data_IF_333590692254
#
_entry.id   IF_333590692254
#
_cell.length_a   1.000
_cell.length_b   1.000
_cell.length_c   1.000
_cell.angle_alpha   90.00
_cell.angle_beta   90.00
_cell.angle_gamma   90.00
#
_symmetry.space_group_name_H-M   'P 1'
#
loop_
_entity.id
_entity.type
_entity.pdbx_description
1 polymer ?
#
# COMPACT_ATOMS: atom_id res chain seq x y z
N UNK A 1 28.51 25.60 -4.68
CA UNK A 1 28.07 24.64 -4.49
C UNK A 1 29.18 24.27 -5.44
N UNK A 2 29.70 22.89 -5.39
CA UNK A 2 30.75 22.21 -5.70
C UNK A 2 30.16 21.06 -5.60
N UNK A 3 29.89 20.11 -7.07
CA UNK A 3 29.01 19.01 -7.23
C UNK A 3 30.71 17.91 -7.34
N UNK A 4 30.47 17.12 -6.63
CA UNK A 4 32.15 15.92 -6.86
C UNK A 4 31.50 14.76 -6.62
N UNK A 5 31.97 13.50 -7.21
CA UNK A 5 32.10 12.27 -6.73
C UNK A 5 32.79 11.84 -5.44
N UNK A 6 31.97 10.69 -4.63
CA UNK A 6 33.23 10.90 -3.23
C UNK A 6 34.43 11.08 -3.43
N UNK A 7 34.91 10.14 -4.05
CA UNK A 7 36.42 10.07 -4.39
C UNK A 7 36.73 11.35 -4.82
N UNK A 8 36.48 12.32 -5.05
CA UNK A 8 36.86 13.77 -5.45
C UNK A 8 36.31 14.17 -4.40
N UNK A 9 35.51 14.30 -3.26
CA UNK A 9 35.43 14.97 -2.22
C UNK A 9 36.63 14.76 -0.98
N UNK A 10 37.35 13.27 -1.06
CA UNK A 10 38.22 12.55 -0.25
C UNK A 10 39.32 13.35 -0.67
N UNK A 11 39.68 13.65 -2.33
CA UNK A 11 40.94 14.35 -2.61
C UNK A 11 41.53 16.07 -1.94
N UNK A 12 39.64 16.55 -1.99
CA UNK A 12 39.62 17.57 -2.13
C UNK A 12 39.36 18.21 -0.41
N UNK A 13 38.84 17.32 -0.09
CA UNK A 13 38.70 17.72 1.40
C UNK A 13 39.68 18.24 2.61
N UNK A 14 41.46 17.60 2.15
CA UNK A 14 42.00 17.31 1.97
C UNK A 14 43.16 18.97 1.91
N UNK A 15 42.40 19.32 0.79
CA UNK A 15 43.22 20.70 0.27
C UNK A 15 42.30 21.76 0.80
N UNK A 16 41.37 21.86 1.11
CA UNK A 16 40.54 23.09 2.12
C UNK A 16 40.39 23.32 3.24
N UNK A 17 41.03 21.55 3.76
CA UNK A 17 40.93 21.94 5.39
C UNK A 17 42.16 22.77 5.95
N UNK A 18 43.07 22.68 4.87
CA UNK A 18 44.45 23.87 5.49
C UNK A 18 43.94 24.99 5.55
N UNK A 19 42.98 25.79 5.30
CA UNK A 19 42.50 27.24 4.63
C UNK A 19 41.29 27.16 5.83
N UNK A 20 40.60 26.23 6.68
CA UNK A 20 40.00 26.58 7.75
C UNK A 20 38.58 26.86 7.34
N UNK A 21 38.43 26.61 6.24
CA UNK A 21 37.21 26.92 4.94
C UNK A 21 36.11 25.54 5.17
N UNK A 22 34.99 26.13 5.66
CA UNK A 22 33.74 24.79 5.63
C UNK A 22 33.28 24.59 4.73
N UNK A 23 33.52 23.57 3.83
CA UNK A 23 32.96 23.03 2.81
C UNK A 23 31.71 22.39 2.95
N UNK A 24 30.46 22.85 1.99
CA UNK A 24 29.45 21.92 2.23
C UNK A 24 29.65 20.71 0.77
N UNK A 25 29.78 19.82 0.92
CA UNK A 25 29.78 18.90 -0.11
C UNK A 25 27.88 18.38 -0.56
N UNK A 26 28.17 18.65 -1.91
CA UNK A 26 26.72 17.40 -2.72
C UNK A 26 28.00 16.62 -3.29
N UNK A 27 27.69 15.04 -2.44
CA UNK A 27 28.01 14.37 -3.40
C UNK A 27 27.14 13.36 -4.79
N UNK A 28 27.69 13.79 -6.00
CA UNK A 28 26.73 12.83 -6.63
C UNK A 28 27.65 11.62 -6.75
N UNK A 29 26.86 10.53 -6.11
CA UNK A 29 27.07 8.78 -6.05
C UNK A 29 26.62 8.13 -7.60
N UNK A 30 28.08 8.37 -8.40
CA UNK A 30 27.02 7.70 -9.60
C UNK A 30 27.21 6.33 -9.46
N UNK A 31 26.95 5.68 -8.39
CA UNK A 31 26.83 4.21 -8.36
C UNK A 31 25.61 4.05 -7.68
N UNK A 32 24.78 5.00 -7.25
CA UNK A 32 23.56 5.43 -6.61
C UNK A 32 22.24 5.17 -7.73
N UNK A 33 22.38 4.34 -8.29
CA UNK A 33 21.35 3.82 -9.93
C UNK A 33 20.04 3.97 -8.68
N UNK A 34 19.17 4.68 -8.83
CA UNK A 34 17.70 4.97 -8.14
C UNK A 34 17.10 3.38 -8.79
N UNK A 35 16.94 2.57 -7.58
CA UNK A 35 16.64 1.47 -7.30
C UNK A 35 15.10 1.47 -7.68
N UNK A 36 13.96 2.67 -7.27
CA UNK A 36 12.59 3.00 -7.46
C UNK A 36 12.50 3.64 -8.69
N UNK A 37 13.54 3.67 -9.52
CA UNK A 37 13.63 4.62 -10.84
C UNK A 37 11.85 4.53 -11.34
N UNK A 38 11.25 3.07 -11.54
CA UNK A 38 10.11 2.77 -12.63
C UNK A 38 8.73 2.88 -11.10
N UNK A 39 8.92 3.58 -10.11
CA UNK A 39 8.01 3.02 -9.01
C UNK A 39 6.60 4.47 -9.38
N UNK A 40 5.68 4.47 -9.29
CA UNK A 40 4.52 5.24 -9.40
C UNK A 40 4.81 6.57 -8.30
N UNK A 41 4.97 7.72 -8.61
CA UNK A 41 5.55 8.94 -8.00
C UNK A 41 4.71 8.73 -6.79
N UNK A 42 3.65 8.48 -6.34
CA UNK A 42 2.79 8.74 -5.04
C UNK A 42 3.20 7.49 -4.24
N UNK A 43 3.56 6.10 -4.94
CA UNK A 43 4.07 5.41 -3.72
C UNK A 43 5.55 5.97 -3.37
N UNK A 44 6.48 6.63 -4.51
CA UNK A 44 7.65 7.00 -4.19
C UNK A 44 7.52 7.87 -2.83
N UNK A 45 6.57 9.18 -3.13
CA UNK A 45 6.25 9.70 -2.08
C UNK A 45 6.08 9.29 -0.68
N UNK A 46 4.90 8.12 -0.51
CA UNK A 46 4.61 7.54 0.56
C UNK A 46 5.96 6.77 1.28
N UNK A 47 7.06 6.29 0.34
CA UNK A 47 7.92 5.80 0.78
C UNK A 47 8.98 6.94 1.53
N UNK A 48 8.83 8.00 1.05
CA UNK A 48 9.90 9.17 1.42
C UNK A 48 9.26 9.79 2.49
N UNK A 49 7.84 9.86 2.80
CA UNK A 49 7.42 10.30 3.71
C UNK A 49 7.54 9.53 5.27
N UNK A 50 8.49 8.52 5.03
CA UNK A 50 8.16 7.51 6.13
C UNK A 50 9.44 7.90 6.63
N UNK A 51 9.80 8.48 7.98
CA UNK A 51 10.71 8.66 8.72
C UNK A 51 11.55 7.80 9.39
N UNK A 52 11.02 6.64 8.83
CA UNK A 52 11.94 5.25 9.40
C UNK A 52 12.50 4.50 8.28
N UNK A 53 12.76 5.37 7.12
CA UNK A 53 12.51 4.70 5.71
C UNK A 53 13.66 6.24 5.12
N UNK A 54 13.03 7.40 5.58
CA UNK A 54 13.90 8.72 5.53
C UNK A 54 13.68 9.60 6.03
N UNK A 55 15.10 9.34 7.13
CA UNK A 55 15.18 10.08 8.06
C UNK A 55 15.61 11.62 8.30
N UNK A 56 16.11 11.96 6.82
CA UNK A 56 16.18 13.30 6.64
C UNK A 56 14.77 13.75 5.83
N UNK A 57 14.20 13.37 5.53
CA UNK A 57 12.67 14.02 5.29
C UNK A 57 12.82 14.82 3.67
N UNK A 58 13.77 14.30 2.94
CA UNK A 58 14.20 14.98 1.82
C UNK A 58 13.36 14.20 0.73
N UNK A 59 12.75 14.81 0.32
CA UNK A 59 11.61 14.10 -1.09
C UNK A 59 12.57 13.56 -2.46
N UNK A 60 13.39 14.62 -2.56
CA UNK A 60 14.48 14.25 -3.31
C UNK A 60 15.63 13.35 -3.57
N UNK A 61 15.28 12.43 -2.21
CA UNK A 61 16.09 11.50 -1.82
C UNK A 61 16.50 9.92 -2.72
N UNK A 62 17.58 9.69 -3.06
CA UNK A 62 17.25 8.68 -3.85
C UNK A 62 16.99 7.39 -3.51
N UNK A 63 16.02 6.54 -3.54
CA UNK A 63 15.58 5.31 -2.91
C UNK A 63 16.47 4.33 -3.23
N UNK A 64 17.26 3.99 -2.42
CA UNK A 64 17.98 2.31 -2.75
C UNK A 64 17.30 1.29 -2.00
N UNK A 65 17.93 0.26 -2.39
CA UNK A 65 17.76 -1.40 -2.39
C UNK A 65 17.84 -1.42 -0.66
N UNK A 66 18.73 -0.77 0.00
CA UNK A 66 18.40 -0.52 1.93
C UNK A 66 17.17 -0.11 2.15
N UNK A 67 16.44 1.49 1.36
CA UNK A 67 15.46 2.11 1.99
C UNK A 67 14.28 0.57 1.17
N UNK A 68 14.36 -0.03 0.22
CA UNK A 68 13.12 -0.42 0.08
C UNK A 68 12.93 -1.80 1.05
N UNK A 69 13.86 -2.23 1.32
CA UNK A 69 13.84 -3.42 2.03
C UNK A 69 14.02 -2.65 3.89
N UNK A 70 13.79 -1.48 3.97
CA UNK A 70 13.31 -1.59 5.29
C UNK A 70 11.41 -1.18 5.31
N UNK A 71 10.80 -0.73 4.33
CA UNK A 71 9.75 -0.75 4.05
C UNK A 71 8.56 -2.00 4.44
N UNK A 72 8.19 -1.71 5.58
CA UNK A 72 7.38 -2.59 6.14
C UNK A 72 5.52 -2.32 5.67
N UNK A 73 5.46 -0.68 5.76
CA UNK A 73 4.11 -0.21 5.93
C UNK A 73 4.03 0.66 4.04
N UNK A 74 2.63 0.98 3.87
CA UNK A 74 2.91 1.89 2.97
C UNK A 74 1.06 2.51 3.22
N UNK A 75 1.15 3.95 3.59
CA UNK A 75 -0.19 4.41 3.87
C UNK A 75 -0.99 5.68 3.21
N UNK A 76 -1.40 5.21 2.05
CA UNK A 76 -1.35 6.87 1.00
C UNK A 76 -3.03 6.68 1.81
N UNK A 77 -2.95 7.75 2.08
CA UNK A 77 -4.48 8.79 3.17
C UNK A 77 -5.15 9.86 2.10
N UNK A 78 -6.13 10.27 2.53
CA UNK A 78 -7.02 11.01 1.38
C UNK A 78 -6.48 12.24 1.73
N UNK A 79 -5.05 12.94 2.36
CA UNK A 79 -4.84 14.62 2.77
C UNK A 79 -3.47 13.93 1.19
N UNK A 80 -3.45 13.03 0.65
CA UNK A 80 -2.07 12.95 -0.41
C UNK A 80 -3.06 13.10 -1.44
N UNK A 81 -2.12 13.56 -2.31
CA UNK A 81 -2.37 13.77 -3.96
C UNK A 81 -2.45 12.59 -4.34
N UNK A 82 -2.67 11.80 -4.77
CA UNK A 82 -2.95 10.29 -5.44
C UNK A 82 -3.39 10.38 -6.16
N UNK A 83 -3.58 11.36 -7.32
CA UNK A 83 -3.44 11.58 -9.05
C UNK A 83 -2.97 10.70 -9.20
N UNK A 84 -3.16 10.09 -10.26
CA UNK A 84 -2.13 8.75 -10.89
C UNK A 84 -1.72 7.63 -10.55
N UNK A 85 -2.02 7.49 -9.38
CA UNK A 85 -2.00 6.77 -8.78
C UNK A 85 -1.84 5.16 -9.23
N UNK A 86 -0.93 4.00 -9.51
CA UNK A 86 -0.88 2.70 -9.63
C UNK A 86 0.04 1.90 -8.85
N UNK A 87 -0.01 0.94 -8.66
CA UNK A 87 0.81 -0.05 -8.01
C UNK A 87 2.54 -0.19 -8.41
N UNK A 88 2.59 0.30 -9.75
CA UNK A 88 4.00 0.22 -10.07
C UNK A 88 5.31 0.52 -9.38
N UNK A 89 6.10 -0.96 -9.48
CA UNK A 89 7.66 -0.92 -8.25
C UNK A 89 6.75 -0.81 -6.75
N UNK A 90 5.53 -1.30 -6.73
CA UNK A 90 5.07 -1.92 -5.34
C UNK A 90 5.63 -3.30 -5.09
N UNK A 91 6.27 -3.81 -5.89
CA UNK A 91 6.61 -5.37 -5.76
C UNK A 91 7.97 -5.14 -5.31
N UNK A 92 8.84 -4.08 -5.45
CA UNK A 92 9.97 -3.52 -4.83
C UNK A 92 10.15 -3.54 -3.34
N UNK A 93 8.65 -3.27 -2.93
CA UNK A 93 9.21 -3.75 -1.47
C UNK A 93 8.80 -4.73 -0.91
N UNK A 94 9.70 -5.81 -0.99
CA UNK A 94 9.51 -7.13 -0.60
C UNK A 94 9.40 -7.49 0.97
N UNK A 95 9.34 -6.59 1.91
CA UNK A 95 9.45 -6.50 3.11
C UNK A 95 8.18 -5.89 3.65
N UNK A 96 6.88 -5.86 2.52
CA UNK A 96 5.82 -4.81 3.04
C UNK A 96 4.77 -6.21 4.06
N UNK A 97 4.74 -5.74 5.38
CA UNK A 97 3.58 -6.34 5.80
C UNK A 97 1.74 -5.54 5.97
N UNK A 98 2.16 -4.20 5.50
CA UNK A 98 0.89 -3.64 5.39
C UNK A 98 0.71 -2.79 4.32
N UNK A 99 -0.44 -2.75 3.51
CA UNK A 99 -0.53 -2.12 2.35
C UNK A 99 -2.29 -0.98 2.76
N UNK A 100 -1.97 0.07 2.79
CA UNK A 100 -3.40 0.74 3.13
C UNK A 100 -3.27 2.07 2.12
N UNK A 101 -4.28 1.63 1.16
CA UNK A 101 -5.07 2.62 0.14
C UNK A 101 -6.41 3.34 0.21
N UNK A 102 -6.15 4.41 1.04
CA UNK A 102 -7.25 5.37 1.01
C UNK A 102 -7.21 6.73 0.65
N UNK A 103 -7.44 6.71 -0.59
CA UNK A 103 -7.31 7.78 -1.94
C UNK A 103 -8.62 8.30 -2.41
N UNK A 104 -8.86 9.30 -3.06
CA UNK A 104 -9.62 10.42 -3.71
C UNK A 104 -9.58 10.24 -5.21
N UNK A 105 -10.46 9.83 -6.06
CA UNK A 105 -10.75 9.90 -7.52
C UNK A 105 -9.78 8.97 -8.14
N UNK A 106 -9.24 7.80 -7.49
CA UNK A 106 -8.23 6.42 -8.05
C UNK A 106 -8.74 5.79 -8.49
N UNK A 107 -8.83 4.72 -9.55
CA UNK A 107 -9.39 3.58 -9.88
C UNK A 107 -7.84 2.68 -10.10
N UNK A 108 -7.98 1.69 -9.51
CA UNK A 108 -7.18 0.47 -9.68
C UNK A 108 -6.76 -0.64 -10.35
N UNK A 109 -8.31 -0.69 -11.15
CA UNK A 109 -8.61 -1.81 -11.71
C UNK A 109 -8.24 -3.18 -11.19
N UNK A 110 -7.58 -4.20 -11.44
CA UNK A 110 -7.57 -5.53 -11.25
C UNK A 110 -6.19 -5.27 -10.41
N UNK A 111 -6.18 -5.90 -9.29
CA UNK A 111 -5.00 -5.73 -8.01
C UNK A 111 -4.35 -7.07 -7.90
N UNK A 112 -3.72 -7.45 -7.77
CA UNK A 112 -2.43 -8.50 -7.84
C UNK A 112 -1.51 -8.29 -6.38
N UNK A 113 -1.79 -8.84 -5.42
CA UNK A 113 -0.59 -8.70 -4.06
C UNK A 113 -0.59 -10.28 -4.17
N UNK A 114 -0.44 -10.76 -4.59
CA UNK A 114 -0.12 -12.65 -3.89
C UNK A 114 1.09 -12.76 -4.34
N UNK A 115 1.73 -12.06 -4.90
CA UNK A 115 3.35 -12.55 -4.86
C UNK A 115 3.86 -11.94 -3.71
N UNK A 116 3.23 -10.75 -2.58
CA UNK A 116 3.76 -10.33 -1.53
C UNK A 116 3.23 -11.17 -0.21
N UNK A 117 4.71 -12.23 -0.17
CA UNK A 117 4.35 -13.30 0.93
C UNK A 117 4.69 -12.98 2.21
N UNK A 118 4.85 -12.04 2.94
CA UNK A 118 4.48 -10.86 4.21
C UNK A 118 3.43 -10.14 4.61
N UNK A 119 2.52 -10.03 3.51
CA UNK A 119 1.69 -9.14 3.44
C UNK A 119 0.71 -9.42 4.66
N UNK A 120 0.29 -8.80 5.85
CA UNK A 120 -1.07 -9.57 6.43
C UNK A 120 -1.72 -8.66 6.32
N UNK A 121 -1.75 -7.54 6.25
CA UNK A 121 -2.81 -6.61 6.43
C UNK A 121 -2.66 -5.52 5.27
N UNK A 122 -4.48 -5.67 4.57
CA UNK A 122 -4.59 -5.02 3.29
C UNK A 122 -5.61 -4.35 3.52
N UNK A 123 -6.04 -2.82 3.14
CA UNK A 123 -7.06 -1.91 3.32
C UNK A 123 -7.11 -1.18 1.92
N UNK A 124 -8.10 -1.18 1.32
CA UNK A 124 -8.60 -0.79 -0.55
C UNK A 124 -9.67 -0.01 0.18
N UNK A 125 -9.58 1.32 0.28
CA UNK A 125 -10.55 2.22 -0.35
C UNK A 125 -10.49 3.63 -1.01
N UNK A 126 -9.89 3.01 -2.48
CA UNK A 126 -9.97 4.12 -3.76
C UNK A 126 -11.40 4.11 -4.25
N UNK A 127 -11.74 5.67 -3.83
CA UNK A 127 -12.66 6.59 -4.00
C UNK A 127 -13.66 5.89 -5.90
N UNK A 128 -12.23 5.62 -6.68
CA UNK A 128 -12.89 5.42 -7.78
C UNK A 128 -12.92 4.15 -8.03
N UNK A 129 -12.56 3.45 -6.91
CA UNK A 129 -12.95 1.36 -6.61
C UNK A 129 -11.83 1.16 -7.41
N UNK A 130 -11.99 -0.66 -7.24
CA UNK A 130 -11.29 -1.17 -7.77
C UNK A 130 -11.76 -2.37 -8.91
N UNK A 131 -11.55 -3.20 -9.76
CA UNK A 131 -12.41 -4.26 -10.45
C UNK A 131 -12.20 -5.15 -9.70
N UNK A 132 -11.38 -6.03 -9.24
CA UNK A 132 -11.03 -7.53 -8.36
C UNK A 132 -9.83 -7.06 -7.53
N UNK A 133 -9.52 -8.15 -6.45
CA UNK A 133 -8.21 -8.06 -6.23
C UNK A 133 -7.72 -9.74 -6.08
N UNK A 134 -7.11 -9.76 -5.91
CA UNK A 134 -5.51 -11.17 -5.18
C UNK A 134 -5.11 -11.20 -4.09
N UNK A 135 -5.22 -11.44 -2.75
CA UNK A 135 -4.38 -11.46 -1.81
C UNK A 135 -3.24 -12.31 -1.81
N UNK A 136 -2.11 -12.25 -0.99
CA UNK A 136 -1.56 -13.11 -0.68
C UNK A 136 -2.00 -14.58 -0.01
N UNK A 137 -1.42 -15.86 0.47
CA UNK A 137 -2.25 -16.18 1.29
C UNK A 137 -1.93 -16.40 2.60
N UNK A 138 -0.91 -15.60 3.20
CA UNK A 138 -0.88 -15.18 4.44
C UNK A 138 -1.43 -14.22 5.25
N UNK A 139 -2.51 -13.76 4.64
CA UNK A 139 -3.25 -12.38 4.88
C UNK A 139 -4.11 -12.91 5.75
N UNK A 140 -4.00 -12.16 6.67
CA UNK A 140 -5.05 -11.68 8.32
C UNK A 140 -6.48 -11.29 8.64
N UNK A 141 -5.97 -9.51 7.70
CA UNK A 141 -6.75 -8.66 7.81
C UNK A 141 -6.89 -7.87 6.37
N UNK A 142 -8.38 -8.00 5.88
CA UNK A 142 -8.52 -7.62 4.60
C UNK A 142 -10.00 -6.47 4.82
N UNK A 143 -9.54 -5.41 4.89
CA UNK A 143 -10.81 -4.07 4.69
C UNK A 143 -10.65 -3.83 3.08
N UNK A 144 -12.29 -3.07 2.93
CA UNK A 144 -12.65 -2.87 1.74
C UNK A 144 -13.38 -1.77 1.76
N UNK A 145 -13.24 -0.76 1.51
CA UNK A 145 -14.53 0.06 1.56
C UNK A 145 -14.73 0.62 -0.17
N UNK A 146 -15.87 -0.10 -0.68
CA UNK A 146 -16.46 0.27 -1.93
C UNK A 146 -17.20 1.70 -2.11
N UNK A 147 -16.89 2.19 -3.09
CA UNK A 147 -17.09 3.73 -3.21
C UNK A 147 -18.29 4.13 -4.58
N UNK A 148 -18.76 5.12 -4.59
CA UNK A 148 -19.16 5.56 -5.40
C UNK A 148 -18.22 6.54 -6.61
N UNK A 149 -18.48 5.97 -7.78
CA UNK A 149 -18.31 7.30 -8.93
C UNK A 149 -19.01 7.93 -9.60
N UNK A 150 -19.70 9.00 -9.78
CA UNK A 150 -20.53 9.29 -10.54
C UNK A 150 -22.48 8.70 -9.73
N UNK A 151 -22.58 8.81 -9.03
CA UNK A 151 -23.54 7.54 -8.62
C UNK A 151 -23.49 6.33 -9.08
N UNK A 152 -22.50 5.69 -9.60
CA UNK A 152 -22.32 4.10 -10.38
C UNK A 152 -21.43 3.68 -9.02
N UNK A 153 -21.83 2.24 -8.61
CA UNK A 153 -21.12 2.01 -7.80
C UNK A 153 -19.77 1.18 -8.54
N UNK A 154 -18.90 1.18 -7.76
CA UNK A 154 -17.24 1.20 -8.41
C UNK A 154 -16.60 -0.34 -7.25
N UNK A 155 -16.21 -1.25 -7.64
CA UNK A 155 -15.78 -2.66 -7.29
C UNK A 155 -16.23 -3.28 -7.89
N UNK A 156 -15.64 -4.83 -7.22
CA UNK A 156 -15.98 -5.82 -7.29
C UNK A 156 -17.86 -6.47 -7.25
N UNK A 157 -17.96 -6.87 -7.76
CA UNK A 157 -19.46 -7.76 -7.92
C UNK A 157 -19.54 -8.44 -6.91
N UNK A 158 -18.96 -9.28 -6.57
CA UNK A 158 -18.31 -10.81 -5.97
C UNK A 158 -17.07 -10.83 -5.50
N UNK A 159 -16.85 -11.45 -3.94
CA UNK A 159 -15.90 -11.55 -3.33
C UNK A 159 -15.42 -12.97 -3.21
N UNK A 160 -14.58 -13.69 -3.11
CA UNK A 160 -14.65 -15.19 -2.98
C UNK A 160 -13.50 -15.05 -2.30
N UNK A 161 -13.15 -14.96 -0.90
CA UNK A 161 -12.33 -15.07 0.10
C UNK A 161 -11.95 -16.43 0.88
N UNK A 162 -12.11 -17.49 0.48
CA UNK A 162 -12.27 -18.72 1.08
C UNK A 162 -10.92 -19.40 0.79
N UNK A 163 -10.03 -18.68 -0.41
CA UNK A 163 -8.66 -19.40 -0.30
C UNK A 163 -7.87 -19.09 0.42
N UNK A 164 -7.93 -17.88 1.68
CA UNK A 164 -7.41 -16.91 2.11
C UNK A 164 -7.89 -17.61 3.89
N UNK A 165 -7.11 -18.74 3.87
CA UNK A 165 -6.87 -19.54 5.21
C UNK A 165 -6.86 -18.93 6.55
N UNK A 166 -5.78 -18.11 6.41
CA UNK A 166 -5.21 -17.73 7.30
C UNK A 166 -6.19 -15.75 7.58
N UNK A 167 -7.26 -15.56 6.95
CA UNK A 167 -7.80 -14.46 7.31
C UNK A 167 -8.54 -14.79 9.13
N UNK A 168 -8.51 -13.56 9.88
CA UNK A 168 -9.00 -13.31 10.60
C UNK A 168 -9.89 -12.60 11.02
N UNK A 169 -10.08 -11.69 10.38
CA UNK A 169 -10.25 -10.40 10.32
C UNK A 169 -10.80 -9.67 8.66
N UNK A 170 -12.36 -9.38 8.67
CA UNK A 170 -12.88 -9.11 7.25
C UNK A 170 -13.60 -7.91 7.84
N UNK A 171 -13.34 -6.93 6.68
CA UNK A 171 -14.55 -5.80 6.57
C UNK A 171 -14.88 -5.41 5.32
N UNK A 172 -15.94 -5.69 4.71
CA UNK A 172 -16.63 -4.92 3.62
C UNK A 172 -17.38 -4.32 3.49
N UNK A 173 -17.26 -3.02 3.67
CA UNK A 173 -18.27 -2.08 3.82
C UNK A 173 -18.34 -1.26 2.67
N UNK A 174 -19.59 -1.11 2.08
CA UNK A 174 -20.49 0.34 0.63
C UNK A 174 -20.77 1.38 1.65
N UNK A 175 -20.51 2.15 1.07
CA UNK A 175 -20.16 3.51 1.46
C UNK A 175 -21.92 4.15 1.09
N UNK A 176 -22.64 4.64 2.12
CA UNK A 176 -23.81 5.02 1.72
C UNK A 176 -24.88 5.31 0.95
N UNK A 177 -25.97 3.66 1.78
CA UNK A 177 -27.29 3.81 1.27
C UNK A 177 -27.89 4.21 -0.09
N UNK A 178 -26.93 3.60 -1.64
CA UNK A 178 -27.21 3.26 -2.43
C UNK A 178 -26.47 2.02 -2.98
N UNK A 179 -27.51 1.38 -4.00
CA UNK A 179 -27.06 -0.01 -4.47
C UNK A 179 -25.57 -0.39 -4.31
N UNK A 180 -25.49 -1.42 -3.47
CA UNK A 180 -24.23 -2.29 -3.34
C UNK A 180 -23.47 -2.31 -4.93
N UNK A 181 -22.61 -2.29 -5.03
CA UNK A 181 -21.37 -2.79 -6.23
C UNK A 181 -21.46 -4.35 -5.66
N UNK A 182 -21.11 -4.56 -4.30
CA UNK A 182 -20.79 -6.44 -4.33
C UNK A 182 -22.66 -6.98 -3.89
N UNK A 183 -22.55 -8.08 -4.51
CA UNK A 183 -23.75 -8.23 -4.53
C UNK A 183 -23.39 -10.24 -3.83
N UNK A 184 -22.57 -10.52 -4.06
CA UNK A 184 -22.12 -11.50 -2.88
C UNK A 184 -20.49 -11.69 -2.23
N UNK A 185 -20.75 -12.30 -1.25
CA UNK A 185 -19.42 -12.49 -0.03
C UNK A 185 -19.01 -13.73 0.10
N UNK A 186 -18.30 -14.50 -0.51
CA UNK A 186 -18.10 -16.35 0.63
C UNK A 186 -16.98 -15.71 1.38
N UNK A 187 -17.07 -16.44 2.49
CA UNK A 187 -15.76 -16.48 3.21
C UNK A 187 -16.36 -18.02 4.12
N UNK A 188 -16.93 -18.86 3.63
CA UNK A 188 -17.18 -20.16 3.73
C UNK A 188 -16.18 -20.86 4.30
N UNK A 189 -15.75 -21.14 5.34
CA UNK A 189 -14.79 -22.87 5.22
C UNK A 189 -13.37 -21.48 5.93
N UNK A 190 -13.82 -20.36 6.06
CA UNK A 190 -12.05 -19.55 6.73
C UNK A 190 -12.63 -19.82 8.56
N UNK A 191 -11.09 -20.94 8.73
CA UNK A 191 -11.37 -21.30 10.48
C UNK A 191 -11.02 -20.67 11.60
N UNK A 192 -10.54 -19.64 10.73
CA UNK A 192 -9.76 -18.93 11.79
C UNK A 192 -10.05 -17.39 12.23
N UNK A 193 -11.58 -17.42 11.17
CA UNK A 193 -11.86 -15.74 11.20
C UNK A 193 -12.75 -15.65 11.85
N UNK A 194 -12.76 -14.72 13.09
CA UNK A 194 -13.40 -14.25 14.23
C UNK A 194 -14.02 -13.30 14.00
N UNK A 195 -13.94 -12.10 13.33
CA UNK A 195 -14.62 -10.56 12.59
C UNK A 195 -14.98 -10.44 11.70
N UNK A 196 -16.26 -10.04 11.14
CA UNK A 196 -16.97 -10.02 9.71
C UNK A 196 -17.61 -8.85 10.16
N UNK A 197 -17.54 -7.71 9.37
CA UNK A 197 -18.21 -6.50 8.77
C UNK A 197 -18.64 -6.73 7.55
N UNK A 198 -20.05 -6.18 7.35
CA UNK A 198 -20.20 -5.88 6.09
C UNK A 198 -21.55 -4.98 5.70
N UNK A 199 -20.76 -4.23 5.37
CA UNK A 199 -22.16 -3.04 4.91
C UNK A 199 -23.00 -3.41 3.60
N UNK A 200 -23.76 -3.05 3.23
CA UNK A 200 -25.07 -2.90 2.02
C UNK A 200 -25.83 -4.20 1.98
N UNK A 201 -26.26 -4.78 1.50
CA UNK A 201 -27.13 -6.11 1.33
C UNK A 201 -26.30 -7.01 0.00
N UNK A 202 -25.13 -7.34 0.42
CA UNK A 202 -24.91 -8.60 -0.37
C UNK A 202 -25.36 -10.15 0.25
N UNK A 203 -25.63 -10.90 -1.02
CA UNK A 203 -25.73 -12.37 0.07
C UNK A 203 -24.50 -12.65 0.76
N UNK A 204 -24.31 -13.09 2.01
CA UNK A 204 -23.23 -13.45 2.58
C UNK A 204 -23.10 -15.50 3.17
N UNK A 205 -22.17 -15.99 2.63
CA UNK A 205 -22.09 -17.33 3.21
C UNK A 205 -20.71 -17.20 4.32
N UNK A 206 -20.90 -17.40 5.37
CA UNK A 206 -20.31 -17.49 6.31
C UNK A 206 -20.58 -19.10 7.23
N UNK A 207 -20.71 -20.39 6.11
CA UNK A 207 -20.65 -21.44 6.47
C UNK A 207 -19.68 -21.97 7.05
N UNK A 208 -19.25 -22.55 8.04
CA UNK A 208 -18.16 -23.35 8.64
C UNK A 208 -17.28 -22.41 8.81
N UNK A 209 -17.09 -21.38 9.70
CA UNK A 209 -16.55 -20.49 10.23
C UNK A 209 -16.71 -20.75 11.76
N UNK A 210 -16.06 -21.07 12.83
CA UNK A 210 -16.15 -22.20 13.63
C UNK A 210 -15.99 -21.02 14.75
N UNK A 211 -14.84 -20.05 14.45
CA UNK A 211 -14.12 -18.44 15.31
C UNK A 211 -14.81 -17.51 15.14
N UNK A 212 -16.10 -17.19 14.18
CA UNK A 212 -16.50 -16.40 14.09
C UNK A 212 -17.18 -15.39 15.19
N UNK A 213 -17.26 -14.63 15.81
CA UNK A 213 -17.98 -14.36 17.05
C UNK A 213 -18.54 -12.94 16.99
N UNK A 214 -18.48 -12.29 16.06
CA UNK A 214 -18.62 -11.18 15.44
C UNK A 214 -19.52 -10.99 13.96
N UNK A 215 -20.34 -10.74 13.75
CA UNK A 215 -20.99 -10.41 12.34
C UNK A 215 -21.75 -9.66 12.71
N UNK A 216 -21.34 -8.53 11.76
CA UNK A 216 -22.36 -6.76 11.71
C UNK A 216 -22.74 -7.25 9.91
N UNK A 217 -24.07 -6.73 9.86
CA UNK A 217 -24.19 -6.28 8.79
C UNK A 217 -24.71 -5.31 8.76
N UNK A 218 -24.60 -3.97 8.36
CA UNK A 218 -25.44 -2.67 8.55
C UNK A 218 -25.95 -2.36 7.16
N UNK A 219 -27.15 -2.27 6.73
CA UNK A 219 -28.21 -2.36 5.13
C UNK A 219 -28.28 -0.64 5.51
#
# INVERSE_FOLDING_TARGET
MIIATLAQKSAMASQYSDYGVSVTWWCVDEERTEAAASMNAVLRKAILDDETVNPVGDINTVITEEMLAKVTEINITTSMDATGLTLDGLDLCTNLTKLSINAWQVSLGDIDLSAFTKLTDVTMSPTAGYTSIQLPDGIKSFKSIIKYANHEPVGPTTLDLTQYTDLEYVSVMDSYGEPAALKSLNVSGLSKLALLYVGGTPEVNIANCPLLTTCIKNN
#
